data_IF_761052392762
#
_entry.id   IF_761052392762
#
_cell.length_a   1.000
_cell.length_b   1.000
_cell.length_c   1.000
_cell.angle_alpha   90.00
_cell.angle_beta   90.00
_cell.angle_gamma   90.00
#
_symmetry.space_group_name_H-M   'P 1'
#
loop_
_entity.id
_entity.type
_entity.pdbx_description
1 polymer ?
#
# COMPACT_ATOMS: atom_id res chain seq x y z
N UNK A 1 13.57 6.48 -9.37
CA UNK A 1 14.31 7.07 -7.90
C UNK A 1 14.97 6.30 -7.15
N UNK A 2 16.39 6.64 -7.18
CA UNK A 2 17.08 5.53 -6.41
C UNK A 2 16.63 5.27 -4.45
N UNK A 3 16.33 6.10 -4.40
CA UNK A 3 15.71 6.53 -3.21
C UNK A 3 14.43 5.66 -2.30
N UNK A 4 13.59 4.75 -3.80
CA UNK A 4 12.61 3.95 -3.33
C UNK A 4 12.85 2.93 -3.39
N UNK A 5 13.92 2.28 -4.38
CA UNK A 5 14.13 1.00 -4.29
C UNK A 5 15.11 0.59 -3.42
N UNK A 6 15.91 1.82 -2.70
CA UNK A 6 16.85 1.36 -1.61
C UNK A 6 16.14 1.45 -0.39
N UNK A 7 14.75 2.15 -0.02
CA UNK A 7 13.79 1.95 1.26
C UNK A 7 13.12 0.70 1.36
N UNK A 8 12.81 0.26 0.50
CA UNK A 8 12.25 -0.72 0.05
C UNK A 8 12.89 -2.13 0.36
N UNK A 9 14.48 -2.34 -0.44
CA UNK A 9 15.18 -3.33 0.10
C UNK A 9 15.47 -3.44 1.33
N UNK A 10 15.52 -2.31 2.15
CA UNK A 10 15.56 -2.45 4.12
C UNK A 10 14.43 -3.18 4.06
N UNK A 11 13.27 -2.82 4.00
CA UNK A 11 11.89 -3.58 4.48
C UNK A 11 11.79 -4.90 3.72
N UNK A 12 13.15 -5.44 3.29
CA UNK A 12 12.99 -6.98 3.11
C UNK A 12 12.18 -7.14 1.72
N UNK A 13 12.01 -6.17 1.05
CA UNK A 13 10.95 -6.21 -0.59
C UNK A 13 11.88 -6.62 -1.53
N UNK A 14 11.77 -7.29 -2.25
CA UNK A 14 12.44 -7.97 -3.79
C UNK A 14 12.05 -6.93 -4.51
N UNK A 15 12.73 -5.99 -5.09
CA UNK A 15 12.29 -5.02 -5.89
C UNK A 15 12.92 -4.84 -7.28
N UNK A 16 12.56 -4.63 -8.31
CA UNK A 16 12.85 -4.24 -9.82
C UNK A 16 12.23 -3.12 -10.20
N UNK A 17 12.76 -2.59 -10.61
CA UNK A 17 12.56 -1.10 -11.47
C UNK A 17 12.63 -0.83 -13.06
N UNK A 18 11.84 -0.59 -13.71
CA UNK A 18 11.29 -0.32 -15.24
C UNK A 18 11.27 1.54 -15.32
N UNK A 19 12.35 2.47 -16.01
CA UNK A 19 12.64 3.41 -15.93
C UNK A 19 11.53 4.01 -17.21
N UNK A 20 10.53 3.44 -18.11
CA UNK A 20 10.43 3.69 -19.38
C UNK A 20 9.05 2.60 -19.21
N UNK A 21 8.29 3.11 -20.05
CA UNK A 21 7.05 2.63 -20.52
C UNK A 21 7.37 1.33 -20.82
N UNK A 22 8.01 0.95 -22.20
CA UNK A 22 8.61 -0.32 -22.77
C UNK A 22 9.29 -1.67 -21.41
N UNK A 23 9.83 -1.11 -20.66
CA UNK A 23 10.65 -1.78 -20.04
C UNK A 23 9.49 -2.40 -18.91
N UNK A 24 8.64 -1.35 -18.22
CA UNK A 24 7.31 -1.77 -17.32
C UNK A 24 6.78 -2.72 -18.06
N UNK A 25 6.41 -2.78 -19.42
CA UNK A 25 5.41 -3.62 -19.98
C UNK A 25 6.32 -5.17 -20.52
N UNK A 26 7.51 -5.22 -20.32
CA UNK A 26 8.35 -6.25 -20.84
C UNK A 26 8.45 -6.57 -19.41
N UNK A 27 8.81 -6.39 -18.18
CA UNK A 27 9.48 -6.75 -17.00
C UNK A 27 7.53 -7.43 -16.46
N UNK A 28 6.41 -6.38 -16.34
CA UNK A 28 5.38 -6.84 -16.26
C UNK A 28 4.54 -8.29 -17.22
N UNK A 29 5.32 -8.41 -18.59
CA UNK A 29 4.35 -9.53 -18.97
C UNK A 29 5.32 -10.56 -18.44
N UNK A 30 6.57 -10.39 -18.28
CA UNK A 30 7.56 -11.78 -17.64
C UNK A 30 7.45 -12.59 -16.72
N UNK A 31 7.32 -11.32 -15.15
CA UNK A 31 7.07 -11.48 -14.03
C UNK A 31 5.45 -11.86 -13.41
N UNK A 32 5.23 -12.67 -12.26
CA UNK A 32 4.04 -11.81 -11.44
C UNK A 32 4.61 -11.12 -10.15
N UNK A 33 3.33 -9.76 -9.80
CA UNK A 33 4.25 -9.02 -8.83
C UNK A 33 3.14 -8.89 -7.43
N UNK A 34 3.19 -8.95 -6.45
CA UNK A 34 2.56 -8.84 -5.53
C UNK A 34 2.35 -7.37 -5.51
N UNK A 35 3.06 -6.68 -5.73
CA UNK A 35 2.64 -4.77 -5.69
C UNK A 35 3.74 -4.56 -7.08
N UNK A 36 2.81 -3.77 -7.71
CA UNK A 36 3.11 -2.41 -8.41
C UNK A 36 3.17 -0.93 -8.33
N UNK A 37 4.26 0.02 -8.08
CA UNK A 37 4.30 1.31 -8.32
C UNK A 37 4.28 2.11 -9.28
N UNK A 38 3.23 2.45 -9.69
CA UNK A 38 3.19 3.27 -11.42
C UNK A 38 2.76 4.58 -10.95
N UNK A 39 4.27 5.42 -11.69
CA UNK A 39 4.28 6.73 -12.21
C UNK A 39 3.09 6.74 -12.86
N UNK A 40 2.70 8.02 -13.53
CA UNK A 40 1.44 8.26 -14.61
C UNK A 40 2.51 8.76 -15.49
N UNK A 41 3.58 9.54 -15.23
CA UNK A 41 4.07 10.46 -16.58
C UNK A 41 5.39 9.49 -16.53
N UNK A 42 5.26 8.69 -17.42
CA UNK A 42 6.95 7.07 -17.91
C UNK A 42 7.53 8.04 -19.33
N UNK A 43 8.65 7.91 -19.33
CA UNK A 43 9.57 8.29 -20.79
C UNK A 43 8.60 7.28 -21.85
N UNK A 44 8.17 7.56 -22.81
CA UNK A 44 7.75 6.65 -23.80
C UNK A 44 6.30 6.16 -23.51
N UNK A 45 5.34 6.56 -22.56
CA UNK A 45 4.19 6.51 -22.48
C UNK A 45 3.37 6.37 -21.15
N UNK A 46 2.53 6.15 -20.95
CA UNK A 46 1.53 6.58 -20.07
C UNK A 46 1.32 5.58 -19.01
N UNK A 47 1.62 5.63 -17.82
CA UNK A 47 1.25 4.82 -16.55
C UNK A 47 0.18 4.23 -16.56
N UNK A 48 -0.70 4.85 -17.01
CA UNK A 48 -2.33 4.95 -16.89
C UNK A 48 -2.46 3.34 -18.42
N UNK A 49 -1.52 3.72 -19.06
CA UNK A 49 -1.48 2.10 -20.25
C UNK A 49 -0.83 1.15 -19.72
N UNK A 50 -0.07 1.05 -18.91
CA UNK A 50 0.23 0.05 -18.06
C UNK A 50 -0.60 -0.75 -17.36
N UNK A 51 -1.23 0.10 -16.60
CA UNK A 51 -2.66 -0.36 -15.50
C UNK A 51 -3.35 -0.79 -16.10
N UNK A 52 -4.23 -0.53 -17.62
CA UNK A 52 -4.80 -0.90 -18.70
C UNK A 52 -3.99 -2.12 -19.10
N UNK A 53 -2.86 -2.64 -19.44
CA UNK A 53 -2.85 -3.70 -20.08
C UNK A 53 -2.44 -4.52 -18.59
N UNK A 54 -1.90 -4.25 -17.35
CA UNK A 54 -2.19 -5.05 -16.39
C UNK A 54 -3.37 -5.54 -15.72
N UNK A 55 -4.12 -4.85 -16.12
CA UNK A 55 -5.93 -5.43 -15.91
C UNK A 55 -6.32 -6.09 -16.83
N UNK A 56 -5.84 -5.68 -18.11
CA UNK A 56 -6.29 -6.71 -19.64
C UNK A 56 -6.01 -8.40 -19.26
N UNK A 57 -4.40 -8.67 -18.70
CA UNK A 57 -4.09 -9.42 -18.67
C UNK A 57 -4.19 -10.22 -17.23
N UNK A 58 -5.39 -9.70 -16.44
CA UNK A 58 -6.15 -10.38 -15.50
C UNK A 58 -5.25 -10.11 -14.25
N UNK A 59 -4.12 -9.31 -14.28
CA UNK A 59 -2.68 -9.21 -13.29
C UNK A 59 -3.53 -9.26 -11.67
N UNK A 60 -3.22 -10.41 -10.96
CA UNK A 60 -3.41 -10.00 -9.17
C UNK A 60 -2.69 -9.05 -8.89
N UNK A 61 -1.84 -8.13 -9.52
CA UNK A 61 -0.89 -7.37 -8.46
C UNK A 61 -1.37 -6.24 -7.91
N UNK A 62 -1.08 -5.73 -6.48
CA UNK A 62 -1.69 -4.88 -6.16
C UNK A 62 -1.54 -3.53 -6.62
N UNK A 63 -1.94 -2.63 -7.55
CA UNK A 63 -1.23 -1.35 -8.08
C UNK A 63 -1.43 0.20 -7.33
N UNK A 64 -0.27 1.07 -7.12
CA UNK A 64 -0.60 1.80 -6.29
C UNK A 64 -0.17 2.80 -7.31
N UNK A 65 -0.99 3.92 -7.61
CA UNK A 65 -0.31 5.03 -8.29
C UNK A 65 0.14 6.42 -7.96
N UNK A 66 1.35 6.59 -8.45
CA UNK A 66 2.38 8.10 -8.17
C UNK A 66 2.17 8.50 -8.88
N UNK A 67 1.80 9.80 -8.03
CA UNK A 67 1.66 10.75 -9.78
C UNK A 67 1.86 12.73 -8.91
N UNK A 68 1.80 13.56 -10.09
CA UNK A 68 1.70 15.07 -9.59
C UNK A 68 0.70 15.40 -8.47
N UNK A 69 0.48 16.47 -7.86
CA UNK A 69 -0.57 17.17 -7.05
C UNK A 69 -1.76 17.58 -8.08
N UNK A 70 -1.70 18.22 -9.26
CA UNK A 70 -2.09 18.47 -10.35
C UNK A 70 -3.08 18.07 -11.25
N UNK A 71 -3.09 16.33 -10.92
CA UNK A 71 -3.74 15.83 -11.66
C UNK A 71 -5.07 15.47 -11.05
N UNK A 72 -6.05 16.15 -10.91
CA UNK A 72 -7.37 15.47 -10.54
C UNK A 72 -8.07 14.56 -11.61
N UNK A 73 -7.96 14.91 -12.53
CA UNK A 73 -8.40 13.97 -13.69
C UNK A 73 -8.01 12.62 -13.75
N UNK A 74 -6.63 12.42 -14.09
CA UNK A 74 -5.94 11.27 -13.76
C UNK A 74 -6.03 10.81 -12.20
N UNK A 75 -6.54 10.98 -11.34
CA UNK A 75 -6.43 10.71 -10.33
C UNK A 75 -7.94 9.76 -10.16
N UNK A 76 -9.00 10.07 -11.17
CA UNK A 76 -10.23 9.72 -10.85
C UNK A 76 -9.60 8.87 -11.67
N UNK A 77 -9.82 8.73 -13.32
CA UNK A 77 -9.40 8.08 -14.17
C UNK A 77 -8.62 6.61 -13.65
N UNK A 78 -7.29 7.04 -12.67
CA UNK A 78 -6.34 5.91 -11.94
C UNK A 78 -7.38 5.04 -11.45
N UNK A 79 -8.26 5.41 -10.48
CA UNK A 79 -8.95 4.60 -10.19
C UNK A 79 -10.28 3.82 -10.53
N UNK A 80 -10.73 4.52 -11.56
CA UNK A 80 -11.83 4.02 -12.38
C UNK A 80 -11.21 2.42 -12.98
N UNK A 81 -9.51 2.83 -13.65
CA UNK A 81 -8.93 1.76 -14.22
C UNK A 81 -8.76 0.45 -13.68
N UNK A 82 -8.93 1.27 -12.25
CA UNK A 82 -8.45 0.05 -11.27
C UNK A 82 -7.64 -0.47 -10.28
N UNK A 83 -6.86 0.73 -10.15
CA UNK A 83 -5.77 1.36 -8.92
C UNK A 83 -6.38 0.95 -7.68
N UNK A 84 -5.57 0.45 -6.83
CA UNK A 84 -5.56 -0.22 -5.51
C UNK A 84 -5.47 0.87 -4.81
N UNK A 85 -4.78 2.45 -4.62
CA UNK A 85 -4.64 3.41 -3.67
C UNK A 85 -3.68 4.45 -4.90
N UNK A 86 -3.53 5.44 -4.53
CA UNK A 86 -3.14 6.68 -4.78
C UNK A 86 -2.40 7.20 -4.07
N UNK A 87 -1.01 7.64 -4.29
CA UNK A 87 -0.02 8.76 -3.61
C UNK A 87 0.59 9.70 -4.44
N UNK A 88 0.41 11.06 -3.83
CA UNK A 88 0.63 12.39 -4.73
C UNK A 88 2.20 12.73 -4.39
N UNK A 89 2.96 12.89 -5.40
CA UNK A 89 3.76 13.91 -4.98
C UNK A 89 3.71 15.25 -4.15
N UNK A 90 4.73 15.50 -3.40
CA UNK A 90 5.87 15.07 -2.59
C UNK A 90 5.22 14.20 -1.71
N UNK A 91 5.72 12.83 -1.56
CA UNK A 91 5.02 11.73 -0.15
C UNK A 91 5.96 11.14 0.80
N UNK A 92 6.09 11.45 2.14
CA UNK A 92 7.42 10.71 2.43
C UNK A 92 7.26 8.60 2.50
N UNK A 93 8.89 8.04 2.63
CA UNK A 93 8.96 6.92 2.01
C UNK A 93 7.81 6.23 2.94
N UNK A 94 7.74 6.58 4.30
CA UNK A 94 7.38 6.11 5.27
C UNK A 94 5.95 5.80 4.95
N UNK A 95 5.37 6.46 4.38
CA UNK A 95 3.69 6.89 3.83
C UNK A 95 3.49 5.74 2.92
N UNK A 96 4.42 5.65 1.83
CA UNK A 96 4.23 4.97 0.26
C UNK A 96 4.49 3.29 1.22
N UNK A 97 5.40 3.36 2.11
CA UNK A 97 5.44 1.77 3.07
C UNK A 97 3.95 1.29 3.24
N UNK A 98 3.60 2.68 4.46
CA UNK A 98 2.51 1.78 4.90
C UNK A 98 1.74 1.43 3.98
N UNK A 99 1.35 2.15 2.96
CA UNK A 99 0.37 2.21 1.82
C UNK A 99 0.76 0.56 1.42
N UNK A 100 1.65 0.15 0.45
CA UNK A 100 1.82 -1.16 0.27
C UNK A 100 1.76 -1.81 1.53
N UNK A 101 2.06 -2.07 2.36
CA UNK A 101 1.67 -2.91 3.44
C UNK A 101 0.00 -3.22 3.97
N UNK A 102 -0.61 -2.01 3.55
CA UNK A 102 -2.28 -1.80 3.78
C UNK A 102 -2.73 -2.33 2.33
N UNK A 103 -2.21 -2.34 1.13
CA UNK A 103 -2.30 -3.11 -0.01
C UNK A 103 -2.54 -4.48 0.09
N UNK A 104 -1.14 -5.13 0.33
CA UNK A 104 -0.70 -6.29 0.00
C UNK A 104 -1.33 -7.54 1.36
N UNK A 105 -1.81 -6.57 2.61
CA UNK A 105 -3.15 -6.88 3.40
C UNK A 105 -3.78 -7.32 2.81
N UNK A 106 -4.40 -6.54 2.11
CA UNK A 106 -6.02 -6.14 1.56
C UNK A 106 -6.10 -7.58 0.57
N UNK A 107 -4.69 -7.88 0.11
CA UNK A 107 -4.83 -8.86 -1.11
C UNK A 107 -4.68 -10.46 -0.32
N UNK A 108 -3.45 -10.42 0.46
CA UNK A 108 -3.52 -11.70 1.21
C UNK A 108 -4.54 -12.21 1.93
N UNK A 109 -5.75 -11.30 2.02
CA UNK A 109 -6.65 -11.63 2.79
C UNK A 109 -8.16 -11.55 2.17
N UNK A 110 -8.29 -11.76 0.89
CA UNK A 110 -9.09 -11.64 -0.22
C UNK A 110 -10.11 -10.78 -0.34
N UNK A 111 -10.22 -9.58 0.44
CA UNK A 111 -10.44 -8.44 1.21
C UNK A 111 -11.46 -9.04 2.46
N UNK A 112 -11.25 -10.29 2.79
CA UNK A 112 -12.38 -10.47 4.70
C UNK A 112 -11.93 -8.98 5.53
N UNK A 113 -12.46 -8.51 5.94
CA UNK A 113 -12.26 -7.26 7.28
C UNK A 113 -11.32 -8.26 8.23
N UNK A 114 -10.74 -9.11 7.89
CA UNK A 114 -10.19 -9.95 9.05
C UNK A 114 -9.17 -10.25 9.04
N UNK A 115 -8.14 -9.68 10.34
CA UNK A 115 -6.58 -9.97 10.31
C UNK A 115 -6.86 -10.85 11.60
N UNK A 116 -6.05 -12.24 11.50
CA UNK A 116 -5.84 -13.33 12.25
C UNK A 116 -4.02 -13.34 12.63
N UNK A 117 -3.35 -13.65 14.45
CA UNK A 117 -1.97 -13.51 14.37
C UNK A 117 -2.44 -14.24 15.69
N UNK A 118 -1.63 -15.18 15.60
CA UNK A 118 -1.45 -16.28 17.16
C UNK A 118 -3.18 -16.23 17.39
N UNK A 119 -3.17 -16.04 18.88
CA UNK A 119 -4.74 -15.91 19.65
C UNK A 119 -5.24 -14.86 19.15
N UNK A 120 -4.84 -13.74 18.40
CA UNK A 120 -5.70 -12.13 18.88
C UNK A 120 -6.16 -12.26 17.02
N UNK A 121 -7.49 -11.89 16.62
CA UNK A 121 -8.45 -11.33 15.97
C UNK A 121 -8.89 -9.55 15.91
N UNK A 122 -8.90 -9.49 14.64
CA UNK A 122 -9.18 -8.21 14.58
C UNK A 122 -10.29 -7.94 13.17
N UNK A 123 -11.51 -7.75 13.74
CA UNK A 123 -12.58 -7.50 12.36
C UNK A 123 -12.63 -5.82 12.26
N UNK A 124 -11.75 -5.57 11.26
CA UNK A 124 -11.28 -3.92 10.66
C UNK A 124 -12.51 -3.30 10.18
N UNK A 125 -13.63 -3.81 9.77
CA UNK A 125 -14.82 -3.40 9.65
C UNK A 125 -15.86 -2.95 10.65
N UNK A 126 -15.84 -3.88 12.15
CA UNK A 126 -16.32 -3.60 12.94
C UNK A 126 -15.50 -2.52 14.15
N UNK A 127 -13.96 -2.49 13.60
CA UNK A 127 -13.03 -1.87 14.41
C UNK A 127 -12.66 -2.72 15.88
N UNK A 128 -13.06 -4.41 15.77
CA UNK A 128 -13.32 -5.00 16.91
C UNK A 128 -11.83 -5.70 16.84
N UNK A 129 -11.45 -6.44 18.14
CA UNK A 129 -10.71 -6.96 18.30
C UNK A 129 -10.68 -7.80 19.30
N UNK A 130 -9.81 -9.27 19.38
CA UNK A 130 -10.12 -10.41 20.29
C UNK A 130 -9.17 -11.37 20.56
N UNK A 131 -9.05 -11.75 21.96
CA UNK A 131 -7.73 -12.43 21.96
C UNK A 131 -8.69 -13.94 22.24
N UNK A 132 -8.13 -15.11 21.72
CA UNK A 132 -8.79 -16.16 22.20
C UNK A 132 -10.62 -15.95 21.77
N UNK A 133 -11.06 -15.56 20.95
CA UNK A 133 -12.10 -15.07 20.97
C UNK A 133 -13.25 -14.57 21.61
N UNK A 134 -12.09 -13.83 23.08
CA UNK A 134 -12.91 -12.62 23.87
C UNK A 134 -12.78 -11.40 23.28
N UNK A 135 -13.49 -10.36 23.11
CA UNK A 135 -13.69 -8.90 23.04
C UNK A 135 -12.81 -8.13 23.57
N UNK A 136 -11.81 -7.58 23.35
CA UNK A 136 -10.85 -6.50 23.74
C UNK A 136 -12.13 -5.10 23.64
N UNK A 137 -11.69 -4.64 25.08
CA UNK A 137 -12.35 -3.26 25.05
C UNK A 137 -10.57 -2.42 24.69
N UNK A 138 -10.98 -1.77 23.47
CA UNK A 138 -9.83 -0.51 22.88
C UNK A 138 -10.11 1.11 23.20
N UNK A 139 -9.10 1.60 23.36
CA UNK A 139 -9.54 2.93 23.10
C UNK A 139 -9.26 3.33 21.52
N UNK A 140 -9.35 4.04 20.93
CA UNK A 140 -9.06 4.23 18.94
C UNK A 140 -7.75 4.63 19.11
N UNK A 141 -6.83 5.06 20.54
CA UNK A 141 -5.50 4.83 20.04
C UNK A 141 -5.09 3.47 19.89
N UNK A 142 -5.23 2.91 21.22
CA UNK A 142 -4.74 1.20 21.12
C UNK A 142 -5.03 0.33 20.02
N UNK A 143 -6.50 0.47 19.54
CA UNK A 143 -6.65 -0.02 18.22
C UNK A 143 -6.03 0.28 17.09
N UNK A 144 -5.90 1.34 17.37
CA UNK A 144 -4.69 1.83 16.21
C UNK A 144 -3.13 1.32 16.56
N UNK A 145 -3.14 1.80 17.41
CA UNK A 145 -1.26 1.04 17.46
C UNK A 145 -1.67 -0.61 17.47
N UNK A 146 -2.66 -1.30 17.82
CA UNK A 146 -2.63 -2.57 17.61
C UNK A 146 -2.54 -2.98 16.05
N UNK A 147 -3.16 -2.55 15.55
CA UNK A 147 -3.31 -2.45 14.16
C UNK A 147 -2.36 -1.73 13.27
N UNK A 148 -1.28 -1.50 14.05
CA UNK A 148 -0.14 -0.68 13.47
C UNK A 148 1.18 -2.03 14.09
N UNK A 149 0.78 -2.56 14.83
CA UNK A 149 1.82 -3.44 15.20
C UNK A 149 1.78 -5.08 14.63
N UNK A 150 0.23 -5.36 14.10
CA UNK A 150 -0.26 -6.50 13.16
C UNK A 150 0.10 -6.24 11.77
N UNK A 151 0.05 -4.91 11.36
CA UNK A 151 0.73 -4.96 10.17
C UNK A 151 2.01 -4.67 9.66
N UNK A 152 3.12 -4.29 10.91
CA UNK A 152 4.34 -4.44 10.68
C UNK A 152 4.89 -5.51 11.61
N UNK A 153 4.43 -6.75 11.49
CA UNK A 153 4.74 -8.13 12.10
C UNK A 153 6.26 -8.64 11.72
N UNK A 154 7.27 -8.71 12.80
CA UNK A 154 8.73 -8.72 12.88
C UNK A 154 9.50 -7.66 12.35
N UNK A 155 8.75 -6.51 12.65
CA UNK A 155 9.69 -5.31 12.10
C UNK A 155 9.92 -4.90 13.72
N UNK A 156 11.13 -4.04 14.12
CA UNK A 156 11.38 -3.08 14.66
C UNK A 156 11.02 -1.88 14.36
N UNK A 157 10.01 -1.32 15.62
CA UNK A 157 8.99 0.11 15.12
C UNK A 157 10.51 1.06 16.19
N UNK A 158 10.43 1.97 15.64
CA UNK A 158 11.15 3.37 16.52
C UNK A 158 9.53 3.98 17.06
N UNK A 159 9.70 4.90 18.01
CA UNK A 159 9.19 5.61 19.21
C UNK A 159 8.32 6.60 17.97
N UNK A 160 9.27 7.13 17.26
CA UNK A 160 8.70 8.53 16.43
C UNK A 160 8.34 7.83 15.37
N UNK A 161 8.50 6.58 14.91
CA UNK A 161 7.47 5.90 13.83
C UNK A 161 6.01 5.73 14.16
N UNK A 162 6.08 5.23 15.20
CA UNK A 162 4.94 5.06 16.27
C UNK A 162 3.81 6.48 16.21
N UNK A 163 4.83 7.04 16.61
CA UNK A 163 4.09 9.06 16.90
C UNK A 163 3.63 9.69 15.70
N UNK A 164 4.65 9.53 14.49
CA UNK A 164 3.91 9.94 13.03
C UNK A 164 3.19 9.33 12.72
N UNK A 165 2.73 7.99 13.09
CA UNK A 165 1.57 7.37 12.39
C UNK A 165 0.14 7.46 12.80
N UNK A 166 0.33 7.94 14.78
CA UNK A 166 -0.44 7.93 15.38
C UNK A 166 -1.01 9.24 15.21
N UNK A 167 -0.33 10.51 14.59
CA UNK A 167 -0.51 12.14 14.62
C UNK A 167 -0.80 12.19 13.39
N UNK A 168 -0.69 11.03 12.11
CA UNK A 168 -0.79 11.27 10.73
C UNK A 168 -2.18 11.21 10.22
N UNK A 169 -2.92 10.75 11.27
CA UNK A 169 -4.64 10.25 10.76
C UNK A 169 -5.26 11.11 11.29
N UNK A 170 -4.98 11.88 12.55
CA UNK A 170 -5.95 13.15 12.70
C UNK A 170 -6.09 14.66 11.94
N UNK A 171 -5.05 14.08 11.11
CA UNK A 171 -5.44 15.58 9.92
C UNK A 171 -6.03 15.17 9.10
N UNK A 172 -7.19 14.27 8.77
CA UNK A 172 -7.98 13.46 8.06
C UNK A 172 -9.25 14.10 8.17
N UNK A 173 -9.47 14.27 9.47
CA UNK A 173 -10.60 14.76 10.10
C UNK A 173 -10.79 16.22 10.47
N UNK A 174 -10.46 17.13 9.70
CA UNK A 174 -10.50 18.71 9.61
C UNK A 174 -11.32 19.55 8.40
#
# INVERSE_FOLDING_TARGET
SSSIEEYLKQDAYLCEVAATYDEAMEKAGIYEYDCILVDITLPGGSGLDVIRALKKAHSKAGIIVISAKNSLDDKIEGLEIGSDDYLTKPFHLSELNARIKALLRRKQFEGEPRIDFQEISVQTNKQQAQVLGEDLTLTRTEYRLLLYFLVNLKRVLSKESIAEHLAGSDADLL
#
